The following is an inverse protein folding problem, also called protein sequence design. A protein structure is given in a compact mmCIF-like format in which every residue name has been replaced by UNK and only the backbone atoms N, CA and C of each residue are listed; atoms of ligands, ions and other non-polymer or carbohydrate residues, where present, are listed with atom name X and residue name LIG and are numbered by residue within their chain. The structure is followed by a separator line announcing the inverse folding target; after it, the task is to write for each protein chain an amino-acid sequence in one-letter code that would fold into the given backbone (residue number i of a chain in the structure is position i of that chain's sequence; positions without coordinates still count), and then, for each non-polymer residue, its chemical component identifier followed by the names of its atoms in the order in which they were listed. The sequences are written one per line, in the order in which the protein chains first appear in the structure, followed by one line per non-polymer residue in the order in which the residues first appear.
data_IF_277441885429
#
_entry.id   IF_277441885429
#
_cell.length_a   1.000
_cell.length_b   1.000
_cell.length_c   1.000
_cell.angle_alpha   90.00
_cell.angle_beta   90.00
_cell.angle_gamma   90.00
#
_symmetry.space_group_name_H-M   'P 1'
#
loop_
_entity.id
_entity.type
_entity.pdbx_description
1 polymer ?
#
# COMPACT_ATOMS: atom_id res chain seq x y z
N UNK A 1 -11.57 0.20 26.66
CA UNK A 1 -10.24 -0.51 27.06
C UNK A 1 -9.91 -0.77 25.65
N UNK A 2 -8.87 -0.33 25.29
CA UNK A 2 -8.34 -0.56 23.67
C UNK A 2 -7.52 -1.98 23.89
N UNK A 3 -7.44 -2.95 23.27
CA UNK A 3 -6.70 -4.15 23.37
C UNK A 3 -4.91 -3.80 23.27
N UNK A 4 -4.17 -3.64 24.28
CA UNK A 4 -2.97 -4.16 24.22
C UNK A 4 -2.10 -4.95 23.51
N UNK A 5 -1.91 -4.92 22.31
CA UNK A 5 -1.37 -6.03 21.24
C UNK A 5 0.26 -5.84 21.92
N UNK A 6 0.67 -7.72 22.10
CA UNK A 6 1.77 -7.87 22.94
C UNK A 6 3.24 -7.53 21.97
N UNK A 7 3.96 -6.65 22.05
CA UNK A 7 4.94 -5.94 20.90
C UNK A 7 6.38 -6.88 21.11
N UNK A 8 6.12 -8.09 21.73
CA UNK A 8 7.71 -8.16 22.46
C UNK A 8 8.62 -9.57 21.79
N UNK A 9 8.06 -9.92 20.50
CA UNK A 9 8.78 -10.79 19.88
C UNK A 9 9.00 -10.67 18.05
N UNK A 10 8.19 -10.09 17.91
CA UNK A 10 7.85 -10.10 16.37
C UNK A 10 8.54 -8.13 15.85
N UNK A 11 9.26 -7.04 16.55
CA UNK A 11 9.07 -5.87 16.28
C UNK A 11 10.12 -5.73 15.32
N UNK A 12 11.29 -6.38 15.42
CA UNK A 12 12.53 -6.24 14.82
C UNK A 12 12.09 -6.55 13.15
N UNK A 13 11.63 -8.02 13.11
CA UNK A 13 10.78 -8.55 11.61
C UNK A 13 9.99 -7.45 11.13
N UNK A 14 9.00 -6.89 12.11
CA UNK A 14 8.03 -5.96 11.43
C UNK A 14 8.53 -4.40 10.85
N UNK A 15 9.19 -4.53 11.78
CA UNK A 15 10.29 -2.70 11.04
C UNK A 15 10.97 -2.60 10.52
N UNK A 16 11.28 -4.04 9.38
CA UNK A 16 12.18 -4.31 8.05
C UNK A 16 11.05 -3.88 7.03
N UNK A 17 10.02 -4.70 7.65
CA UNK A 17 9.17 -4.75 6.78
C UNK A 17 8.18 -3.14 6.37
N UNK A 18 7.35 -2.80 7.53
CA UNK A 18 7.51 -1.50 7.40
C UNK A 18 8.82 -0.68 7.44
N UNK A 19 9.69 -0.35 7.28
CA UNK A 19 10.66 0.07 6.50
C UNK A 19 10.70 -0.21 4.87
N UNK A 20 10.93 -1.05 4.45
CA UNK A 20 10.61 -1.72 2.73
C UNK A 20 9.17 -1.38 2.22
N UNK A 21 8.35 -1.27 3.02
CA UNK A 21 6.74 -0.94 2.22
C UNK A 21 6.87 0.54 2.16
N UNK A 22 7.61 1.62 3.39
CA UNK A 22 7.32 3.06 3.39
C UNK A 22 8.40 3.04 1.95
N UNK A 23 9.57 2.58 1.89
CA UNK A 23 10.51 3.08 0.84
C UNK A 23 9.96 2.76 -0.37
N UNK A 24 9.43 1.28 -0.55
CA UNK A 24 8.77 0.91 -1.87
C UNK A 24 7.60 2.07 -2.53
N UNK A 25 6.72 2.12 -1.33
CA UNK A 25 5.60 3.12 -1.85
C UNK A 25 6.18 4.43 -2.38
N UNK A 26 7.24 5.52 -1.53
CA UNK A 26 7.69 6.60 -1.47
C UNK A 26 8.48 6.39 -2.56
N UNK A 27 9.34 5.49 -3.30
CA UNK A 27 10.08 5.65 -4.37
C UNK A 27 8.80 5.63 -5.79
N UNK A 28 7.49 4.40 -5.24
CA UNK A 28 6.54 3.96 -6.46
C UNK A 28 6.09 5.83 -6.16
N UNK A 29 6.10 6.17 -5.50
CA UNK A 29 4.46 7.74 -5.70
C UNK A 29 5.54 8.61 -6.63
N UNK A 30 7.11 8.75 -6.39
CA UNK A 30 8.00 9.54 -6.89
C UNK A 30 8.43 9.07 -8.66
N UNK A 31 8.10 7.37 -8.50
CA UNK A 31 8.44 6.92 -10.70
C UNK A 31 6.90 7.69 -10.85
N UNK A 32 5.69 7.24 -10.22
CA UNK A 32 4.40 8.14 -10.85
C UNK A 32 4.56 9.48 -11.20
N UNK A 33 5.05 10.18 -10.35
CA UNK A 33 5.45 11.39 -10.29
C UNK A 33 5.92 12.03 -11.75
N UNK A 34 6.57 10.93 -12.09
CA UNK A 34 8.41 11.46 -13.15
C UNK A 34 7.74 10.54 -14.27
N UNK A 35 7.37 9.24 -14.53
CA UNK A 35 6.40 8.66 -15.74
C UNK A 35 6.05 8.01 -15.34
N UNK A 36 4.27 7.96 -15.42
CA UNK A 36 3.21 7.14 -14.89
C UNK A 36 3.06 6.04 -15.72
N UNK A 37 4.00 6.24 -16.93
CA UNK A 37 3.92 5.26 -17.73
C UNK A 37 5.09 3.99 -17.77
N UNK A 38 5.79 4.16 -16.89
CA UNK A 38 7.02 3.31 -16.93
C UNK A 38 6.82 1.71 -16.15
N UNK A 39 7.41 1.09 -17.13
CA UNK A 39 7.76 -0.58 -16.96
C UNK A 39 7.70 -0.60 -15.27
N UNK A 40 8.65 0.59 -14.38
CA UNK A 40 8.57 0.36 -13.03
C UNK A 40 7.26 0.30 -12.55
N UNK A 41 6.52 1.65 -12.60
CA UNK A 41 5.19 1.88 -12.07
C UNK A 41 4.30 0.70 -12.65
N UNK A 42 4.15 -0.22 -13.78
CA UNK A 42 3.64 -0.90 -14.13
C UNK A 42 4.11 -2.19 -13.58
N UNK A 43 4.85 -2.57 -13.17
CA UNK A 43 4.98 -3.79 -12.76
C UNK A 43 5.36 -4.10 -10.78
N UNK A 44 5.21 -2.44 -10.69
CA UNK A 44 4.78 -2.17 -8.81
C UNK A 44 3.62 -2.38 -9.04
N UNK A 45 2.22 -2.18 -9.49
CA UNK A 45 0.59 -2.38 -9.42
C UNK A 45 0.59 -4.05 -10.00
N UNK A 46 1.48 -4.62 -10.83
CA UNK A 46 0.99 -6.15 -10.85
C UNK A 46 1.27 -6.88 -9.66
N UNK A 47 3.25 -6.14 -9.41
CA UNK A 47 3.02 -6.89 -8.11
C UNK A 47 2.28 -6.67 -6.49
N UNK A 48 1.82 -5.54 -6.38
CA UNK A 48 0.91 -4.97 -5.86
C UNK A 48 -0.37 -5.88 -5.52
N UNK A 49 -1.16 -6.45 -7.18
CA UNK A 49 -2.22 -6.92 -6.87
C UNK A 49 -1.94 -8.42 -6.56
N UNK A 50 -0.89 -9.01 -7.51
CA UNK A 50 -0.35 -10.02 -7.46
C UNK A 50 -0.28 -10.57 -5.65
N UNK A 51 0.29 -9.63 -4.83
CA UNK A 51 0.29 -9.89 -3.55
C UNK A 51 -1.13 -9.99 -2.60
N UNK A 52 -2.27 -8.96 -2.95
CA UNK A 52 -3.27 -8.68 -3.32
C UNK A 52 -4.12 -9.68 -3.39
N UNK A 53 -3.71 -10.50 -4.20
CA UNK A 53 -4.96 -11.85 -4.30
C UNK A 53 -4.69 -12.55 -2.99
N UNK A 54 -3.63 -12.83 -3.16
CA UNK A 54 -3.34 -13.79 -1.04
C UNK A 54 -4.36 -13.92 -0.47
N UNK A 55 -5.21 -14.97 0.02
CA UNK A 55 -5.86 -14.98 1.06
C UNK A 55 -5.43 -14.94 2.67
N UNK A 56 -4.16 -13.93 2.52
CA UNK A 56 -3.63 -13.94 3.76
C UNK A 56 -3.83 -13.16 4.53
N UNK A 57 -4.40 -12.33 5.86
CA UNK A 57 -4.55 -11.34 6.39
C UNK A 57 -3.43 -10.37 6.55
N UNK A 58 -2.44 -11.08 6.67
CA UNK A 58 -0.75 -10.64 7.38
C UNK A 58 -0.85 -9.53 5.83
N UNK A 59 -0.68 -10.13 4.91
CA UNK A 59 -0.17 -9.90 3.22
C UNK A 59 -1.43 -8.71 3.18
N UNK A 60 -2.34 -8.74 3.58
CA UNK A 60 -3.36 -7.56 2.70
C UNK A 60 -3.53 -6.23 3.85
N UNK A 61 -3.02 -6.80 5.28
CA UNK A 61 -2.51 -5.30 6.07
C UNK A 61 -1.49 -4.89 5.98
N UNK A 62 -0.27 -5.36 5.49
CA UNK A 62 0.56 -4.88 5.21
C UNK A 62 0.65 -4.10 3.81
N UNK A 63 -0.16 -4.53 3.18
CA UNK A 63 -0.42 -3.75 1.60
C UNK A 63 -1.06 -2.48 2.10
N UNK A 64 -2.51 -2.58 2.77
CA UNK A 64 -3.30 -1.61 3.60
C UNK A 64 -2.28 -0.34 4.09
N UNK A 65 -1.57 -0.60 5.28
CA UNK A 65 -0.85 0.31 6.03
C UNK A 65 0.45 0.76 5.07
N UNK A 66 1.22 0.02 4.65
CA UNK A 66 2.39 0.05 3.93
C UNK A 66 2.22 0.48 2.80
N UNK A 67 1.77 0.31 1.67
CA UNK A 67 1.76 0.53 0.27
C UNK A 67 0.26 1.64 -0.05
N UNK A 68 -0.47 1.24 0.32
CA UNK A 68 -1.91 1.88 0.34
C UNK A 68 -2.24 3.02 0.73
N UNK A 69 -1.86 3.18 2.20
CA UNK A 69 -1.49 4.39 2.80
C UNK A 69 -1.15 5.65 2.51
N UNK A 70 0.50 5.56 2.06
CA UNK A 70 1.20 6.37 1.49
C UNK A 70 0.76 6.76 0.11
N UNK A 71 0.32 6.06 -0.86
CA UNK A 71 -0.11 6.34 -1.97
C UNK A 71 -1.96 6.95 -2.09
N UNK A 72 -2.26 6.79 -0.79
CA UNK A 72 -4.00 7.53 -0.39
C UNK A 72 -3.43 9.03 -0.14
N UNK A 73 -2.39 8.96 0.85
CA UNK A 73 -2.05 10.47 1.36
C UNK A 73 -1.61 11.31 0.82
N UNK A 74 -0.64 11.28 -0.45
CA UNK A 74 0.55 11.39 -1.08
C UNK A 74 -0.79 12.53 -2.44
N UNK A 75 -0.78 13.80 -1.92
CA UNK A 75 -0.83 14.99 -2.38
C UNK A 75 -1.03 15.01 -3.72
N UNK A 76 0.14 14.94 -3.73
CA UNK A 76 0.30 14.76 -5.94
C UNK A 76 0.18 14.33 -6.44
N UNK A 77 -0.49 12.90 -5.96
CA UNK A 77 -1.37 11.65 -6.93
C UNK A 77 -2.64 11.81 -6.83
N UNK A 78 -3.27 11.54 -8.34
CA UNK A 78 -4.59 11.26 -8.45
C UNK A 78 -4.92 9.82 -7.89
N UNK A 79 -6.07 9.97 -6.87
CA UNK A 79 -6.95 8.88 -6.48
C UNK A 79 -7.46 8.06 -7.69
N UNK A 80 -7.59 8.58 -8.67
CA UNK A 80 -8.30 7.85 -9.49
C UNK A 80 -7.41 7.04 -10.58
N UNK A 81 -6.08 7.55 -10.49
CA UNK A 81 -5.28 6.90 -11.52
C UNK A 81 -4.90 5.62 -10.46
N UNK A 82 -4.62 5.82 -9.54
CA UNK A 82 -4.55 4.70 -8.28
C UNK A 82 -5.43 3.45 -8.41
N UNK A 83 -6.55 4.15 -8.12
CA UNK A 83 -7.75 3.21 -8.16
C UNK A 83 -7.76 2.66 -9.27
N UNK A 84 -7.41 2.76 -10.52
CA UNK A 84 -7.34 2.17 -11.95
C UNK A 84 -6.41 1.12 -12.04
N UNK A 85 -5.37 0.90 -11.63
CA UNK A 85 -4.06 0.66 -11.61
C UNK A 85 -4.12 -0.90 -10.67
N UNK A 86 -5.41 -0.63 -9.49
CA UNK A 86 -5.28 -2.13 -8.74
C UNK A 86 -6.48 -3.13 -8.82
N UNK A 87 -6.58 -4.14 -8.69
CA UNK A 87 -7.25 -5.37 -8.84
C UNK A 87 -8.54 -4.61 -7.80
N UNK A 88 -9.62 -5.56 -8.70
CA UNK A 88 -11.17 -5.46 -8.04
C UNK A 88 -11.23 -5.33 -6.26
N UNK A 89 -10.30 -6.43 -5.74
CA UNK A 89 -10.03 -6.67 -4.33
C UNK A 89 -9.58 -5.24 -3.88
N UNK A 90 -8.65 -4.81 -4.36
CA UNK A 90 -7.62 -4.16 -4.20
C UNK A 90 -8.36 -2.49 -3.94
N UNK A 91 -8.97 -2.46 -5.30
CA UNK A 91 -9.68 -0.77 -5.25
C UNK A 91 -10.67 -0.70 -4.50
N UNK A 92 -11.97 -1.87 -4.48
CA UNK A 92 -12.86 -1.73 -3.04
C UNK A 92 -11.77 -1.58 -1.80
N UNK A 93 -10.78 -2.14 -1.27
CA UNK A 93 -9.96 -1.96 0.02
C UNK A 93 -9.80 -0.15 -0.34
N UNK A 94 -9.03 0.21 -1.46
CA UNK A 94 -8.21 1.98 -1.34
C UNK A 94 -9.67 2.70 -1.61
N UNK A 95 -11.11 2.29 -1.68
CA UNK A 95 -12.12 3.14 -1.57
C UNK A 95 -12.34 3.35 -0.21
N UNK A 96 -12.48 2.21 0.55
CA UNK A 96 -12.92 2.24 2.19
C UNK A 96 -12.35 2.99 2.66
N UNK A 97 -11.03 3.02 2.99
CA UNK A 97 -9.93 3.58 3.40
C UNK A 97 -10.27 5.53 3.12
N UNK A 98 -11.06 5.93 2.35
CA UNK A 98 -11.49 7.64 2.16
C UNK A 98 -12.18 7.56 3.27
N UNK A 99 -12.74 6.64 4.05
CA UNK A 99 -13.84 7.44 5.63
C UNK A 99 -13.26 6.88 6.26
N UNK A 100 -12.04 6.54 6.43
CA UNK A 100 -11.13 6.84 7.75
C UNK A 100 -9.70 8.19 7.87
N UNK A 101 -9.85 8.67 6.59
CA UNK A 101 -9.08 10.11 6.02
C UNK A 101 -9.50 10.83 5.65
N UNK A 102 -10.46 11.61 6.31
CA UNK A 102 -11.59 12.96 5.46
C UNK A 102 -10.60 13.82 6.16
#
# INVERSE_FOLDING_TARGET
MVPEYNYESNAFKDDGIYLFMNDFASTLAESIKQDPNSHFVSNSFNYINTIGERSDPDVINLINVGIIEILYTEQSLSRAFIAMRLSEKLSVLFHAWSEHYR
#
